data_IF_565179061593
#
_entry.id   IF_565179061593
#
_cell.length_a   1.000
_cell.length_b   1.000
_cell.length_c   1.000
_cell.angle_alpha   90.00
_cell.angle_beta   90.00
_cell.angle_gamma   90.00
#
_symmetry.space_group_name_H-M   'P 1'
#
loop_
_entity.id
_entity.type
_entity.pdbx_description
1 polymer ?
#
# COMPACT_ATOMS: atom_id res chain seq x y z
N UNK A 1 -21.75 5.88 4.49
CA UNK A 1 -22.63 5.20 5.84
C UNK A 1 -23.99 5.19 5.23
N UNK A 2 -24.85 4.28 6.41
CA UNK A 2 -26.02 3.90 6.25
C UNK A 2 -27.26 4.95 6.76
N UNK A 3 -27.94 5.52 5.65
CA UNK A 3 -28.68 6.60 5.98
C UNK A 3 -29.61 6.42 7.55
N UNK A 4 -29.72 5.35 8.04
CA UNK A 4 -29.89 5.29 9.60
C UNK A 4 -29.22 6.16 10.70
N UNK A 5 -28.15 6.28 10.38
CA UNK A 5 -27.23 6.55 11.64
C UNK A 5 -27.29 8.38 11.88
N UNK A 6 -27.67 8.67 12.53
CA UNK A 6 -27.47 10.10 12.93
C UNK A 6 -25.90 10.24 13.48
N UNK A 7 -24.88 10.65 12.83
CA UNK A 7 -23.46 10.83 13.65
C UNK A 7 -23.25 11.95 13.30
N UNK A 8 -22.22 12.55 13.93
CA UNK A 8 -21.62 13.82 13.87
C UNK A 8 -20.16 12.99 13.42
N UNK A 9 -19.46 13.52 12.32
CA UNK A 9 -18.25 12.84 11.67
C UNK A 9 -17.67 14.00 12.45
N UNK A 10 -16.22 13.80 12.31
CA UNK A 10 -14.67 14.63 12.33
C UNK A 10 -13.89 13.98 11.87
N UNK A 11 -12.75 14.92 10.83
CA UNK A 11 -11.98 13.74 10.28
C UNK A 11 -10.62 14.12 10.85
N UNK A 12 -9.63 12.96 10.75
CA UNK A 12 -8.14 13.58 11.45
C UNK A 12 -7.48 12.97 9.81
N UNK A 13 -6.75 13.63 9.75
CA UNK A 13 -5.67 13.68 8.70
C UNK A 13 -4.44 12.65 8.98
N UNK A 14 -4.15 12.40 10.26
CA UNK A 14 -3.04 11.32 11.07
C UNK A 14 -3.13 10.59 12.51
N UNK A 15 -2.40 10.15 12.37
CA UNK A 15 -2.79 9.61 13.90
C UNK A 15 -2.33 10.87 15.45
N UNK A 16 -1.43 11.42 15.32
CA UNK A 16 -1.29 12.99 16.20
C UNK A 16 -2.44 13.18 15.70
N UNK A 17 -3.07 14.07 14.52
CA UNK A 17 -4.58 14.90 15.12
C UNK A 17 -5.68 14.11 15.90
N UNK A 18 -5.71 12.73 14.75
CA UNK A 18 -6.48 12.02 16.24
C UNK A 18 -6.30 11.93 17.39
N UNK A 19 -5.26 12.01 18.19
CA UNK A 19 -5.53 11.96 19.51
C UNK A 19 -5.33 13.38 20.04
N UNK A 20 -5.40 14.34 19.40
CA UNK A 20 -5.52 15.85 19.74
C UNK A 20 -6.83 15.86 20.18
N UNK A 21 -7.67 15.42 18.51
CA UNK A 21 -8.82 15.76 18.86
C UNK A 21 -9.68 14.95 20.11
N UNK A 22 -9.06 13.44 20.54
CA UNK A 22 -9.54 12.43 20.95
C UNK A 22 -9.42 13.17 22.29
N UNK A 23 -8.76 14.19 22.84
CA UNK A 23 -8.24 15.04 23.89
C UNK A 23 -9.27 15.80 24.15
N UNK A 24 -9.82 16.39 22.98
CA UNK A 24 -11.17 17.79 22.78
C UNK A 24 -12.35 17.08 23.11
N UNK A 25 -12.51 16.20 22.51
CA UNK A 25 -13.69 15.70 22.52
C UNK A 25 -14.23 13.94 22.86
N UNK A 26 -15.54 13.71 23.24
CA UNK A 26 -15.69 12.16 23.44
C UNK A 26 -16.11 11.79 21.86
N UNK A 27 -15.65 10.77 21.57
CA UNK A 27 -15.74 10.03 20.49
C UNK A 27 -16.63 8.66 20.96
N UNK A 28 -17.31 7.98 20.41
CA UNK A 28 -17.67 6.64 20.38
C UNK A 28 -17.07 5.40 19.27
N UNK A 29 -17.38 5.88 18.22
CA UNK A 29 -16.11 4.58 16.92
C UNK A 29 -14.94 5.67 16.48
N UNK A 30 -13.81 4.96 16.42
CA UNK A 30 -12.62 5.61 15.35
C UNK A 30 -12.76 4.95 14.33
N UNK A 31 -12.69 4.97 13.01
CA UNK A 31 -12.26 4.01 11.98
C UNK A 31 -10.98 4.44 11.67
N UNK A 32 -10.01 3.63 11.96
CA UNK A 32 -8.15 4.18 11.62
C UNK A 32 -7.97 3.19 10.74
N UNK A 33 -7.24 4.46 9.73
CA UNK A 33 -6.55 3.85 8.76
C UNK A 33 -5.16 3.18 9.35
N UNK A 34 -4.44 1.79 8.80
CA UNK A 34 -3.21 1.77 9.26
C UNK A 34 -1.65 1.79 8.76
N UNK A 35 -2.31 2.57 7.65
CA UNK A 35 -1.00 3.27 6.53
C UNK A 35 -1.19 4.97 6.80
N UNK A 36 -0.73 5.88 7.41
CA UNK A 36 -0.48 6.94 7.49
C UNK A 36 0.38 7.89 8.06
N UNK A 37 1.03 8.96 7.19
CA UNK A 37 2.14 9.81 7.49
C UNK A 37 1.86 9.90 9.63
N UNK A 38 3.42 10.37 9.71
CA UNK A 38 3.64 11.19 11.21
C UNK A 38 3.06 9.71 12.27
N UNK A 39 2.21 9.72 12.44
CA UNK A 39 2.05 8.43 13.40
C UNK A 39 0.73 7.85 12.81
N UNK A 40 1.60 6.10 12.44
CA UNK A 40 0.65 5.41 11.73
C UNK A 40 -0.71 4.88 12.74
N UNK A 41 -1.45 3.92 12.31
CA UNK A 41 -2.17 3.21 12.93
C UNK A 41 -1.94 2.50 14.12
N UNK A 42 -1.06 1.62 13.96
CA UNK A 42 -0.26 0.64 14.95
C UNK A 42 0.00 1.81 16.36
N UNK A 43 0.93 2.66 15.80
CA UNK A 43 1.22 3.67 17.42
C UNK A 43 -0.32 4.22 17.85
N UNK A 44 -1.06 4.55 16.84
CA UNK A 44 -2.11 5.30 17.26
C UNK A 44 -3.02 4.53 18.33
N UNK A 45 -3.39 3.30 18.05
CA UNK A 45 -3.46 2.17 18.58
C UNK A 45 -3.08 1.91 20.49
N UNK A 46 -1.61 1.93 20.22
CA UNK A 46 -0.60 1.74 20.82
C UNK A 46 -0.68 2.97 22.13
N UNK A 47 -1.00 4.29 21.33
CA UNK A 47 -0.96 5.38 22.13
C UNK A 47 -2.60 5.71 22.99
N UNK A 48 -4.32 5.32 22.26
CA UNK A 48 -5.03 5.24 22.85
C UNK A 48 -4.84 4.16 24.08
N UNK A 49 -4.45 2.92 23.70
CA UNK A 49 -4.20 2.06 24.88
C UNK A 49 -3.90 2.57 26.17
N UNK A 50 -2.23 3.26 26.20
CA UNK A 50 -1.50 3.50 27.01
C UNK A 50 -2.11 5.01 27.94
N UNK A 51 -2.71 5.81 26.79
CA UNK A 51 -3.39 6.82 27.65
C UNK A 51 -4.86 6.38 28.41
N UNK A 52 -5.73 5.63 28.02
CA UNK A 52 -6.84 4.59 29.04
C UNK A 52 -8.63 5.59 27.85
N UNK A 53 -7.69 5.44 26.85
CA UNK A 53 -9.00 6.68 25.90
C UNK A 53 -9.82 5.15 25.41
N UNK A 54 -11.61 5.84 26.12
CA UNK A 54 -12.42 5.00 26.07
C UNK A 54 -12.91 4.99 24.76
N UNK A 55 -12.57 4.35 23.77
CA UNK A 55 -13.28 4.42 22.42
C UNK A 55 -13.50 3.26 21.84
N UNK A 56 -14.19 3.19 20.64
CA UNK A 56 -14.10 1.39 20.15
C UNK A 56 -13.63 1.80 18.53
N UNK A 57 -12.70 1.15 18.56
CA UNK A 57 -11.62 1.55 17.13
C UNK A 57 -12.06 0.36 16.17
N UNK A 58 -12.28 0.86 15.12
CA UNK A 58 -12.42 -0.04 13.63
C UNK A 58 -11.41 -0.06 12.79
N UNK A 59 -10.34 -0.68 12.75
CA UNK A 59 -9.52 -0.58 11.84
C UNK A 59 -10.07 -0.95 10.59
N UNK A 60 -9.71 0.50 9.62
CA UNK A 60 -9.63 0.32 7.91
C UNK A 60 -8.84 0.13 7.37
N UNK A 61 -8.27 -0.92 6.76
CA UNK A 61 -6.78 -1.09 5.99
C UNK A 61 -7.11 -2.16 4.74
N UNK A 62 -5.88 -1.25 3.59
CA UNK A 62 -5.26 -2.08 2.76
C UNK A 62 -4.33 -3.28 2.79
N UNK A 63 -3.87 -3.11 4.16
CA UNK A 63 -3.00 -3.87 4.82
C UNK A 63 -3.86 -5.58 5.00
N UNK A 64 -3.49 -6.67 4.64
CA UNK A 64 -4.38 -7.81 5.10
C UNK A 64 -3.37 -8.94 5.65
N UNK A 65 -2.50 -8.82 5.75
CA UNK A 65 -1.40 -9.52 6.66
C UNK A 65 -2.21 -10.46 7.68
N UNK A 66 -2.28 -11.67 7.68
CA UNK A 66 -2.70 -12.39 9.56
C UNK A 66 -2.40 -11.44 10.29
N UNK A 67 -0.82 -11.74 10.25
CA UNK A 67 -0.22 -10.68 11.52
C UNK A 67 -0.68 -9.20 12.06
N UNK A 68 -0.69 -8.44 10.93
CA UNK A 68 -1.27 -7.31 11.08
C UNK A 68 -2.80 -7.43 11.65
N UNK A 69 -3.66 -8.02 11.48
CA UNK A 69 -4.63 -8.23 12.11
C UNK A 69 -5.05 -8.68 13.57
N UNK A 70 -4.02 -10.06 13.85
CA UNK A 70 -3.42 -9.98 15.11
C UNK A 70 -3.25 -8.99 15.90
N UNK A 71 -2.28 -8.18 15.45
CA UNK A 71 -1.53 -7.21 16.18
C UNK A 71 -2.46 -6.34 17.01
N UNK A 72 -3.61 -5.80 15.35
CA UNK A 72 -4.20 -4.69 15.71
C UNK A 72 -5.69 -5.17 16.82
N UNK A 73 -6.04 -6.30 16.98
CA UNK A 73 -6.96 -6.47 17.63
C UNK A 73 -6.38 -7.32 19.14
N UNK A 74 -5.09 -7.35 19.01
CA UNK A 74 -4.23 -7.23 20.83
C UNK A 74 -4.05 -6.22 21.26
N UNK A 75 -4.03 -4.91 20.15
CA UNK A 75 -3.54 -3.77 21.10
C UNK A 75 -5.44 -2.93 20.74
N UNK A 76 -6.65 -3.77 20.91
CA UNK A 76 -7.71 -3.25 21.29
C UNK A 76 -9.01 -3.29 20.03
N UNK A 77 -8.81 -3.07 18.82
CA UNK A 77 -9.50 -2.80 17.94
C UNK A 77 -10.74 -3.71 18.23
N UNK A 78 -11.80 -3.26 18.06
CA UNK A 78 -13.17 -4.17 18.44
C UNK A 78 -13.43 -4.76 16.82
N UNK A 79 -13.21 -4.39 15.61
CA UNK A 79 -13.59 -5.17 14.47
C UNK A 79 -11.90 -4.45 13.14
N UNK A 80 -11.89 -5.43 12.05
CA UNK A 80 -10.55 -5.29 11.37
C UNK A 80 -11.87 -5.14 10.19
N UNK A 81 -11.58 -4.02 9.40
CA UNK A 81 -12.41 -3.96 7.62
C UNK A 81 -11.29 -4.01 6.46
N UNK A 82 -11.07 -4.85 5.62
CA UNK A 82 -9.96 -4.92 4.63
C UNK A 82 -11.04 -3.85 3.33
N UNK A 83 -9.96 -3.04 3.09
CA UNK A 83 -9.93 -2.27 1.63
C UNK A 83 -10.10 -2.55 0.44
N UNK A 84 -11.10 -2.40 -0.48
CA UNK A 84 -12.54 -1.54 -0.65
C UNK A 84 -13.11 -1.61 0.14
N UNK A 85 -13.77 -0.92 1.27
CA UNK A 85 -14.62 -1.29 2.00
C UNK A 85 -16.09 -1.43 1.31
N UNK A 86 -16.59 -2.81 1.81
CA UNK A 86 -17.80 -3.22 1.28
C UNK A 86 -18.59 -2.91 2.61
N UNK A 87 -19.73 -2.42 1.97
CA UNK A 87 -21.07 -1.29 2.38
C UNK A 87 -21.94 -2.34 3.56
N UNK A 88 -21.58 -3.80 3.22
CA UNK A 88 -22.37 -4.88 3.66
C UNK A 88 -21.99 -5.57 5.23
N UNK A 89 -20.65 -5.51 5.30
CA UNK A 89 -19.90 -5.52 5.92
C UNK A 89 -19.33 -4.22 7.09
N UNK A 90 -19.54 -3.15 6.55
CA UNK A 90 -19.15 -1.82 7.21
C UNK A 90 -20.77 -1.56 8.25
N UNK A 91 -21.56 -2.05 7.51
CA UNK A 91 -23.15 -2.10 8.24
C UNK A 91 -23.81 -2.92 9.34
N UNK A 92 -22.92 -3.90 8.87
CA UNK A 92 -22.78 -5.47 10.08
C UNK A 92 -21.50 -4.90 11.14
N UNK A 93 -20.43 -4.32 11.23
CA UNK A 93 -19.51 -3.93 12.27
C UNK A 93 -20.10 -2.64 12.72
N UNK A 94 -20.69 -1.89 12.12
CA UNK A 94 -21.75 -0.63 12.93
C UNK A 94 -22.80 -0.97 13.51
N UNK A 95 -23.85 -2.25 13.22
CA UNK A 95 -24.94 -2.48 13.78
C UNK A 95 -24.98 -3.16 15.16
N UNK A 96 -23.24 -3.88 15.38
CA UNK A 96 -22.57 -4.68 16.81
C UNK A 96 -21.86 -3.72 17.48
N UNK A 97 -21.73 -2.87 17.18
CA UNK A 97 -20.67 -1.85 18.13
C UNK A 97 -21.58 -0.48 18.35
N UNK A 98 -22.76 -0.20 17.72
CA UNK A 98 -23.52 1.10 18.23
C UNK A 98 -24.67 0.39 19.16
N UNK A 99 -24.92 0.50 20.11
CA UNK A 99 -25.93 0.06 20.93
C UNK A 99 -27.22 1.19 20.39
N UNK A 100 -28.22 0.24 19.97
CA UNK A 100 -29.85 0.44 19.50
C UNK A 100 -30.40 1.87 19.98
N UNK A 101 -30.11 3.04 19.05
CA UNK A 101 -31.00 4.07 19.93
C UNK A 101 -32.08 3.79 19.62
N UNK A 102 -33.20 4.00 20.48
CA UNK A 102 -34.74 3.85 20.78
C UNK A 102 -35.22 4.85 19.61
N UNK A 103 -36.14 4.70 18.37
CA UNK A 103 -36.86 5.25 17.38
C UNK A 103 -35.94 5.43 16.03
N UNK A 104 -36.30 5.52 15.07
CA UNK A 104 -35.85 6.38 13.66
C UNK A 104 -36.77 7.94 13.56
N UNK A 105 -35.64 9.03 14.27
CA UNK A 105 -36.05 9.68 13.54
C UNK A 105 -35.60 10.35 12.27
N UNK A 106 -36.65 11.04 11.77
CA UNK A 106 -36.18 11.57 10.30
C UNK A 106 -35.36 12.72 10.53
N UNK A 107 -34.06 12.11 9.32
CA UNK A 107 -33.06 13.57 9.29
C UNK A 107 -32.93 13.28 8.04
N UNK A 108 -33.05 15.32 7.69
CA UNK A 108 -32.08 16.02 6.88
C UNK A 108 -30.97 15.46 6.90
N UNK A 109 -30.42 15.29 5.23
CA UNK A 109 -28.91 15.19 5.11
C UNK A 109 -28.43 16.09 5.40
N UNK A 110 -27.42 16.08 6.28
CA UNK A 110 -26.46 17.45 6.45
C UNK A 110 -25.74 16.92 5.36
N UNK A 111 -25.24 17.92 4.60
CA UNK A 111 -24.20 17.91 3.98
C UNK A 111 -22.66 18.39 4.59
N UNK A 112 -22.07 17.31 4.72
CA UNK A 112 -21.17 16.73 5.00
C UNK A 112 -20.12 17.65 3.48
N UNK A 113 -19.12 18.81 4.76
CA UNK A 113 -18.05 19.21 3.65
C UNK A 113 -16.86 18.35 3.49
N UNK A 114 -16.98 17.36 2.81
CA UNK A 114 -16.23 15.99 2.83
C UNK A 114 -14.95 16.93 1.54
N UNK A 115 -13.76 16.76 2.52
CA UNK A 115 -12.89 17.37 1.42
C UNK A 115 -12.32 16.96 -0.26
N UNK A 116 -12.24 17.67 -0.96
CA UNK A 116 -12.59 17.47 -2.34
C UNK A 116 -11.63 16.57 -3.01
N UNK A 117 -11.45 14.84 -2.98
CA UNK A 117 -10.55 13.99 -3.44
C UNK A 117 -9.40 14.57 -4.64
N UNK A 118 -8.65 14.50 -4.68
CA UNK A 118 -7.86 14.78 -5.88
C UNK A 118 -7.41 13.78 -6.59
N UNK A 119 -7.47 13.79 -8.04
CA UNK A 119 -6.77 12.60 -8.56
C UNK A 119 -5.81 11.41 -7.97
N UNK A 120 -4.59 12.13 -7.69
CA UNK A 120 -3.22 11.44 -7.08
C UNK A 120 -3.91 11.16 -5.48
N UNK A 121 -5.25 11.60 -5.03
CA UNK A 121 -5.47 10.97 -3.44
C UNK A 121 -5.66 9.38 -3.55
N UNK A 122 -6.99 9.20 -5.21
CA UNK A 122 -7.26 7.95 -5.79
C UNK A 122 -6.51 7.15 -5.74
N UNK A 123 -5.33 7.55 -6.61
CA UNK A 123 -4.40 6.44 -7.10
C UNK A 123 -3.21 6.25 -6.04
N UNK A 124 -3.41 7.28 -4.57
CA UNK A 124 -2.63 6.34 -3.53
C UNK A 124 -3.18 5.69 -3.29
N UNK A 125 -4.71 5.75 -2.78
CA UNK A 125 -5.42 4.92 -1.96
C UNK A 125 -5.46 3.08 -2.82
N UNK A 126 -5.59 3.54 -3.85
CA UNK A 126 -5.51 2.50 -4.83
C UNK A 126 -4.38 1.44 -4.81
N UNK A 127 -3.43 2.24 -5.23
CA UNK A 127 -1.81 1.89 -4.67
C UNK A 127 -1.58 1.28 -3.21
N UNK A 128 -2.26 1.80 -2.04
CA UNK A 128 -2.66 1.25 -0.93
C UNK A 128 -2.77 -0.06 -0.85
N UNK A 129 -3.94 -0.43 -1.42
CA UNK A 129 -4.34 -1.85 -1.50
C UNK A 129 -3.83 -3.02 -2.72
N UNK A 130 -2.89 -2.26 -3.57
CA UNK A 130 -2.28 -3.09 -4.50
C UNK A 130 -1.34 -2.96 -3.51
N UNK A 131 -0.56 -2.89 -2.68
CA UNK A 131 0.53 -2.84 -1.91
C UNK A 131 0.55 -3.74 -0.68
N UNK A 132 -0.53 -3.67 0.01
CA UNK A 132 -1.21 -4.75 1.21
C UNK A 132 -1.10 -6.09 0.34
N UNK A 133 -2.06 -6.66 -0.87
CA UNK A 133 -2.24 -7.56 -1.43
C UNK A 133 -0.39 -8.51 -1.90
N UNK A 134 0.44 -7.32 -2.39
CA UNK A 134 1.96 -7.18 -2.58
C UNK A 134 2.81 -7.89 -1.46
N UNK A 135 2.14 -7.34 0.16
CA UNK A 135 3.28 -7.54 1.16
C UNK A 135 2.71 -8.35 1.77
N UNK A 136 1.19 -9.07 1.82
CA UNK A 136 0.39 -10.41 2.08
C UNK A 136 0.82 -11.83 1.40
N UNK A 137 1.27 -11.46 0.44
CA UNK A 137 2.10 -12.32 -0.41
C UNK A 137 3.56 -12.76 -0.19
N UNK A 138 4.10 -11.79 -0.36
CA UNK A 138 5.58 -11.67 0.55
C UNK A 138 5.59 -12.31 2.02
N UNK A 139 4.81 -11.95 2.78
CA UNK A 139 4.50 -12.58 4.27
C UNK A 139 4.27 -14.26 3.98
N UNK A 140 3.26 -14.15 3.65
CA UNK A 140 2.84 -15.70 3.70
C UNK A 140 3.42 -16.75 3.07
N UNK A 141 5.06 -16.13 1.88
CA UNK A 141 5.80 -17.12 0.93
C UNK A 141 7.37 -17.14 2.00
N UNK A 142 7.58 -15.83 2.88
CA UNK A 142 8.26 -16.11 3.90
C UNK A 142 8.12 -16.31 5.29
N UNK A 143 6.82 -16.41 5.79
CA UNK A 143 6.50 -16.42 7.00
C UNK A 143 6.84 -15.51 7.93
N UNK A 144 7.21 -14.47 7.37
CA UNK A 144 7.80 -12.97 7.86
C UNK A 144 6.03 -11.89 8.55
N UNK A 145 6.09 -10.76 8.96
CA UNK A 145 5.77 -9.66 8.96
C UNK A 145 6.51 -8.62 8.20
N UNK A 146 5.39 -7.60 6.85
CA UNK A 146 5.79 -6.93 5.96
C UNK A 146 5.51 -5.42 6.04
N UNK A 147 6.47 -4.84 6.28
CA UNK A 147 5.75 -2.88 6.73
C UNK A 147 5.41 -2.62 5.48
N UNK A 148 4.05 -1.86 5.84
CA UNK A 148 3.42 -1.47 4.26
C UNK A 148 4.32 0.05 4.70
N UNK A 149 4.61 0.59 3.51
CA UNK A 149 5.30 1.92 3.41
C UNK A 149 3.82 2.65 2.88
N UNK A 150 3.92 4.14 2.80
CA UNK A 150 3.29 4.56 2.05
C UNK A 150 3.50 5.26 1.00
N UNK A 151 2.96 4.47 0.02
CA UNK A 151 2.90 4.56 -1.83
C UNK A 151 3.31 5.94 -2.39
N UNK A 152 4.65 6.25 -2.69
CA UNK A 152 4.69 7.74 -3.73
C UNK A 152 3.92 7.55 -5.02
N UNK A 153 3.25 8.70 -5.49
CA UNK A 153 2.70 8.22 -6.89
C UNK A 153 2.90 9.78 -7.28
N UNK A 154 3.73 9.74 -8.28
CA UNK A 154 4.13 10.69 -9.38
C UNK A 154 3.62 10.92 -10.69
N UNK A 155 3.58 11.81 -11.25
CA UNK A 155 3.60 12.21 -12.43
C UNK A 155 5.00 12.62 -13.13
N UNK A 156 6.06 11.53 -13.36
CA UNK A 156 7.44 12.27 -13.69
C UNK A 156 8.14 12.34 -15.10
N UNK A 157 8.77 13.13 -15.00
CA UNK A 157 9.79 13.30 -16.50
C UNK A 157 10.75 12.10 -16.04
N UNK A 158 11.68 11.92 -17.52
CA UNK A 158 12.76 10.90 -17.22
C UNK A 158 14.00 11.72 -16.27
N UNK A 159 14.16 12.60 -16.63
CA UNK A 159 15.13 13.57 -15.44
C UNK A 159 14.65 13.31 -14.10
N UNK A 160 12.97 13.30 -13.62
CA UNK A 160 12.72 13.02 -12.41
C UNK A 160 12.67 11.89 -11.75
N UNK A 161 12.74 10.89 -12.74
CA UNK A 161 12.49 9.49 -12.69
C UNK A 161 14.11 9.07 -12.66
N UNK A 162 14.94 9.55 -12.83
CA UNK A 162 16.39 9.01 -12.65
C UNK A 162 16.92 9.69 -11.30
N UNK A 163 16.24 10.79 -10.86
CA UNK A 163 16.49 11.48 -9.84
C UNK A 163 15.96 10.38 -8.59
N UNK A 164 14.82 10.10 -8.69
CA UNK A 164 13.88 8.91 -7.93
C UNK A 164 14.64 7.94 -7.53
N UNK A 165 15.45 7.35 -9.00
CA UNK A 165 15.83 6.36 -8.48
C UNK A 165 17.60 6.26 -7.92
N UNK A 166 18.10 7.29 -8.21
CA UNK A 166 19.44 7.97 -7.34
C UNK A 166 18.96 7.92 -5.79
N UNK A 167 17.94 8.12 -5.54
CA UNK A 167 17.54 8.17 -4.12
C UNK A 167 16.75 7.19 -3.31
N UNK A 168 16.71 5.83 -4.15
CA UNK A 168 15.92 4.65 -3.40
C UNK A 168 17.69 3.97 -3.33
N UNK A 169 18.82 4.18 -3.69
CA UNK A 169 19.54 3.36 -4.10
C UNK A 169 20.30 3.69 -2.87
N UNK A 170 20.23 5.06 -2.14
CA UNK A 170 20.52 5.35 -1.17
C UNK A 170 22.58 4.65 -0.87
N UNK A 171 23.42 5.32 -1.97
CA UNK A 171 24.53 4.70 -2.68
C UNK A 171 24.75 3.54 -2.63
N UNK A 172 23.70 2.28 -2.69
CA UNK A 172 24.16 1.12 -2.44
C UNK A 172 24.76 0.34 -3.84
N UNK A 173 25.21 -0.54 -4.11
CA UNK A 173 25.16 -1.54 -4.80
C UNK A 173 23.93 -2.38 -4.49
N UNK A 174 22.96 -2.18 -6.13
CA UNK A 174 21.47 -2.77 -6.29
C UNK A 174 21.71 -3.66 -7.13
N UNK A 175 20.74 -5.23 -7.26
CA UNK A 175 20.72 -5.82 -8.14
C UNK A 175 19.15 -5.54 -8.42
N UNK A 176 18.83 -5.47 -10.33
CA UNK A 176 17.82 -4.63 -10.29
C UNK A 176 17.17 -5.65 -11.32
N UNK A 177 15.57 -5.96 -11.43
CA UNK A 177 14.83 -7.24 -12.32
C UNK A 177 13.99 -5.84 -12.85
N UNK A 178 13.48 -5.69 -14.29
CA UNK A 178 12.67 -5.34 -15.14
C UNK A 178 11.69 -6.03 -15.11
N UNK A 179 10.40 -6.01 -15.44
CA UNK A 179 9.37 -7.21 -15.95
C UNK A 179 8.17 -5.83 -16.66
N UNK A 180 7.72 -6.37 -17.66
CA UNK A 180 6.93 -5.35 -18.68
C UNK A 180 5.36 -6.21 -18.52
N UNK A 181 4.48 -5.27 -18.40
CA UNK A 181 2.84 -5.56 -17.79
C UNK A 181 1.83 -4.88 -18.77
N UNK A 182 1.17 -5.77 -19.33
CA UNK A 182 -0.18 -5.11 -20.24
C UNK A 182 -1.51 -5.95 -19.84
N UNK A 183 -2.74 -4.88 -20.12
CA UNK A 183 -3.69 -5.58 -19.84
C UNK A 183 -4.96 -4.51 -20.08
N UNK A 184 -5.65 -4.89 -21.18
CA UNK A 184 -7.17 -3.78 -21.72
C UNK A 184 -6.70 -2.26 -21.90
N UNK A 185 -5.75 -2.25 -22.66
CA UNK A 185 -5.44 -1.13 -23.18
C UNK A 185 -4.39 -0.52 -22.21
N UNK A 186 -4.09 -0.41 -20.85
CA UNK A 186 -2.90 -0.47 -19.82
C UNK A 186 -1.88 -1.41 -20.15
N UNK A 187 -0.60 -0.44 -20.41
CA UNK A 187 0.75 -0.99 -20.72
C UNK A 187 1.84 -0.31 -19.57
N UNK A 188 2.69 -0.71 -19.14
CA UNK A 188 3.79 -0.75 -18.20
C UNK A 188 4.96 -1.02 -18.06
N UNK A 189 5.91 -0.23 -17.41
CA UNK A 189 7.19 -1.54 -16.82
C UNK A 189 7.20 -1.46 -15.31
N UNK A 190 7.96 -2.46 -14.54
CA UNK A 190 7.31 -2.91 -13.32
C UNK A 190 8.98 -2.89 -12.70
N UNK A 191 10.16 -2.03 -12.25
CA UNK A 191 11.19 -1.97 -11.75
C UNK A 191 11.27 -2.68 -10.40
N UNK A 192 12.21 -3.77 -10.06
CA UNK A 192 12.38 -4.37 -8.68
C UNK A 192 13.87 -3.99 -8.20
N UNK A 193 14.32 -3.51 -6.83
CA UNK A 193 15.39 -2.94 -6.43
C UNK A 193 15.48 -3.57 -5.52
N UNK A 194 16.75 -4.78 -5.32
CA UNK A 194 17.12 -4.83 -3.92
C UNK A 194 18.85 -4.76 -3.72
N UNK A 195 18.74 -4.04 -2.55
CA UNK A 195 20.10 -3.97 -2.14
C UNK A 195 21.44 -4.86 -1.99
N UNK A 196 22.71 -4.96 -1.78
CA UNK A 196 23.51 -5.93 -1.78
C UNK A 196 23.37 -6.48 0.00
N UNK A 197 23.20 -5.48 0.61
CA UNK A 197 22.91 -5.76 2.12
C UNK A 197 21.74 -6.42 2.55
N UNK A 198 20.38 -6.42 1.49
CA UNK A 198 19.33 -6.96 1.90
C UNK A 198 19.29 -8.67 1.29
N UNK A 199 20.59 -9.37 0.09
CA UNK A 199 20.62 -10.17 -0.10
C UNK A 199 21.31 -11.56 1.10
N UNK A 200 22.12 -10.55 1.88
CA UNK A 200 22.14 -11.77 2.79
C UNK A 200 21.37 -12.58 3.52
N UNK A 201 20.20 -11.31 3.93
CA UNK A 201 18.92 -12.05 5.21
C UNK A 201 18.08 -12.53 4.11
N UNK A 202 17.89 -12.64 2.74
CA UNK A 202 16.99 -12.84 2.17
C UNK A 202 17.39 -14.11 1.85
N UNK A 203 18.75 -14.61 1.67
CA UNK A 203 19.25 -16.01 1.81
C UNK A 203 19.09 -16.75 2.60
N UNK A 204 19.23 -16.27 3.95
CA UNK A 204 18.43 -16.92 5.20
C UNK A 204 17.41 -17.01 5.55
N UNK A 205 15.99 -16.15 5.06
CA UNK A 205 14.82 -16.14 4.97
C UNK A 205 14.56 -17.37 4.01
N UNK A 206 14.97 -17.52 2.75
CA UNK A 206 15.11 -18.65 2.01
C UNK A 206 15.82 -19.98 2.79
N UNK A 207 16.35 -19.85 3.82
CA UNK A 207 17.04 -21.15 3.60
C UNK A 207 18.30 -21.52 2.62
N UNK A 208 18.73 -20.37 2.30
CA UNK A 208 19.98 -20.49 1.07
C UNK A 208 21.10 -21.03 1.32
N UNK A 209 21.70 -21.81 1.28
CA UNK A 209 23.15 -21.73 1.80
C UNK A 209 23.75 -20.85 2.16
N UNK A 210 24.86 -20.36 2.71
CA UNK A 210 25.88 -18.76 2.55
C UNK A 210 26.63 -18.95 2.11
N UNK A 211 27.22 -20.05 1.46
CA UNK A 211 27.73 -20.32 0.33
C UNK A 211 27.70 -20.76 -1.31
N UNK A 212 26.18 -20.28 -1.26
CA UNK A 212 25.59 -20.42 -2.68
C UNK A 212 26.11 -19.65 -4.17
N UNK A 213 26.14 -20.34 -5.23
CA UNK A 213 26.36 -19.31 -5.95
C UNK A 213 25.42 -18.25 -6.70
N UNK A 214 26.30 -17.47 -7.50
CA UNK A 214 25.50 -16.34 -7.97
C UNK A 214 24.01 -16.67 -8.73
N UNK A 215 24.33 -17.51 -9.44
CA UNK A 215 22.99 -18.93 -10.13
C UNK A 215 21.72 -18.56 -9.29
N UNK A 216 22.09 -19.04 -8.18
CA UNK A 216 20.86 -19.22 -6.61
C UNK A 216 20.26 -17.60 -6.32
N UNK A 217 21.14 -16.76 -6.39
CA UNK A 217 20.85 -15.49 -6.10
C UNK A 217 20.26 -15.03 -6.86
N UNK A 218 20.20 -15.05 -8.79
CA UNK A 218 19.39 -14.73 -9.39
C UNK A 218 17.86 -14.87 -9.62
N UNK A 219 18.08 -16.82 -9.31
CA UNK A 219 16.65 -16.99 -9.38
C UNK A 219 15.78 -16.66 -8.13
N UNK A 220 16.43 -16.41 -6.44
CA UNK A 220 15.84 -15.60 -5.55
C UNK A 220 15.41 -14.01 -6.05
N UNK A 221 16.05 -13.81 -6.53
CA UNK A 221 15.74 -12.03 -7.37
C UNK A 221 14.42 -12.07 -8.34
N UNK A 222 14.53 -12.95 -8.88
CA UNK A 222 13.44 -13.29 -10.14
C UNK A 222 12.15 -13.62 -9.59
N UNK A 223 12.03 -14.78 -8.14
CA UNK A 223 10.84 -15.29 -7.64
C UNK A 223 10.51 -14.32 -6.68
N UNK A 224 11.13 -13.35 -6.32
CA UNK A 224 10.49 -11.89 -5.61
C UNK A 224 10.02 -11.18 -6.60
N UNK A 225 10.53 -10.87 -7.62
CA UNK A 225 9.73 -9.82 -8.28
C UNK A 225 8.88 -10.46 -8.78
N UNK A 226 8.63 -11.85 -9.41
CA UNK A 226 7.40 -12.43 -9.33
C UNK A 226 6.07 -12.02 -8.52
N UNK A 227 6.59 -12.75 -7.49
CA UNK A 227 6.06 -12.73 -6.15
C UNK A 227 5.15 -11.07 -6.15
N UNK A 228 5.79 -9.95 -6.02
CA UNK A 228 5.69 -8.49 -5.65
C UNK A 228 4.87 -8.18 -7.11
N UNK A 229 5.46 -8.05 -7.75
CA UNK A 229 4.73 -7.29 -9.35
C UNK A 229 3.36 -8.16 -9.71
N UNK A 230 3.78 -9.52 -9.50
CA UNK A 230 2.52 -9.95 -9.81
C UNK A 230 0.74 -9.75 -8.87
N UNK A 231 1.58 -9.89 -7.83
CA UNK A 231 0.74 -9.58 -6.36
C UNK A 231 0.39 -7.92 -6.49
N UNK A 232 0.66 -7.28 -6.85
CA UNK A 232 0.85 -5.55 -6.78
C UNK A 232 -0.24 -5.58 -7.68
N UNK A 233 -0.24 -6.29 -9.36
CA UNK A 233 -0.80 -6.18 -10.40
C UNK A 233 -2.23 -6.54 -10.60
N UNK A 234 -2.07 -8.03 -9.86
CA UNK A 234 -3.50 -8.43 -9.30
C UNK A 234 -4.15 -7.35 -8.15
N UNK A 235 -3.90 -7.20 -7.34
CA UNK A 235 -4.02 -5.86 -6.13
C UNK A 235 -5.17 -4.63 -7.29
N UNK A 236 -4.12 -3.73 -7.92
CA UNK A 236 -4.71 -3.04 -8.54
C UNK A 236 -5.81 -3.42 -9.60
N UNK A 237 -5.57 -4.64 -10.31
CA UNK A 237 -6.35 -5.28 -11.49
C UNK A 237 -7.59 -5.68 -10.91
N UNK A 238 -7.97 -6.07 -9.73
CA UNK A 238 -8.99 -5.83 -8.79
C UNK A 238 -10.10 -4.56 -8.79
N UNK A 239 -8.77 -3.34 -8.12
CA UNK A 239 -9.47 -1.86 -8.21
C UNK A 239 -10.19 -1.76 -9.53
N UNK A 240 -9.30 -1.76 -10.28
CA UNK A 240 -9.09 -1.02 -11.91
C UNK A 240 -10.11 -2.16 -12.96
N UNK A 241 -11.39 -2.81 -12.36
CA UNK A 241 -11.43 -4.29 -13.24
C UNK A 241 -10.92 -4.66 -14.60
N UNK A 242 -9.64 -4.43 -14.12
CA UNK A 242 -8.71 -5.12 -15.45
C UNK A 242 -7.96 -6.59 -15.33
N UNK A 243 -7.49 -7.09 -16.11
CA UNK A 243 -6.83 -8.20 -15.69
C UNK A 243 -5.41 -8.01 -16.24
N UNK A 244 -4.35 -7.76 -15.60
CA UNK A 244 -3.16 -7.74 -15.97
C UNK A 244 -2.03 -8.91 -16.79
N UNK A 245 -1.56 -8.72 -16.95
CA UNK A 245 -0.32 -10.43 -17.82
C UNK A 245 0.91 -9.41 -17.74
N UNK A 246 1.81 -10.18 -17.27
CA UNK A 246 3.24 -9.80 -16.59
C UNK A 246 4.00 -10.74 -17.40
N UNK A 247 5.34 -9.75 -18.45
CA UNK A 247 6.40 -10.49 -19.04
C UNK A 247 7.07 -11.36 -18.00
N UNK A 248 7.98 -12.41 -18.30
CA UNK A 248 9.48 -12.83 -17.65
C UNK A 248 10.07 -12.09 -17.02
N UNK A 249 10.89 -11.64 -16.07
CA UNK A 249 11.48 -11.36 -15.18
C UNK A 249 12.80 -10.78 -16.29
N UNK A 250 13.43 -9.80 -16.26
CA UNK A 250 14.40 -9.56 -17.13
C UNK A 250 15.55 -8.68 -16.11
N UNK A 251 16.80 -9.74 -16.07
CA UNK A 251 18.12 -8.93 -15.23
C UNK A 251 18.69 -7.77 -15.94
N UNK A 252 18.38 -6.51 -15.17
CA UNK A 252 18.82 -5.25 -15.58
C UNK A 252 20.68 -4.91 -15.49
N UNK A 253 20.74 -5.74 -14.27
CA UNK A 253 22.12 -6.42 -13.53
C UNK A 253 22.13 -6.55 -12.43
N UNK A 254 22.95 -7.44 -11.39
CA UNK A 254 23.58 -7.53 -10.08
C UNK A 254 24.56 -7.04 -9.61
N UNK A 255 24.70 -6.63 -8.18
CA UNK A 255 25.67 -5.80 -7.58
C UNK A 255 26.46 -4.67 -8.49
N UNK A 256 25.26 -3.68 -9.45
CA UNK A 256 26.16 -2.48 -10.10
C UNK A 256 25.22 -1.43 -9.45
N UNK A 257 26.12 -0.50 -9.36
CA UNK A 257 25.27 1.43 -9.37
C UNK A 257 24.07 1.34 -10.25
N UNK A 258 22.91 2.05 -9.16
CA UNK A 258 21.80 2.51 -9.64
C UNK A 258 22.09 3.21 -11.01
N UNK A 259 23.28 3.95 -11.35
CA UNK A 259 23.46 4.78 -12.83
C UNK A 259 23.60 3.52 -13.51
N UNK A 260 23.64 2.80 -13.81
CA UNK A 260 24.11 1.72 -14.59
C UNK A 260 22.59 1.11 -14.66
N UNK A 261 21.61 1.12 -14.20
CA UNK A 261 20.41 0.28 -14.32
C UNK A 261 19.63 1.64 -14.74
N UNK A 262 19.84 2.73 -14.65
CA UNK A 262 19.52 3.90 -15.09
C UNK A 262 19.23 4.68 -16.65
N UNK A 263 21.09 4.20 -17.12
CA UNK A 263 21.23 4.12 -18.37
C UNK A 263 20.63 3.11 -19.04
N UNK A 264 20.58 1.78 -18.61
CA UNK A 264 19.55 0.74 -19.23
C UNK A 264 18.04 1.05 -19.49
N UNK A 265 17.42 1.65 -18.84
CA UNK A 265 16.35 2.09 -18.49
C UNK A 265 15.37 3.21 -19.54
N UNK A 266 16.47 3.96 -19.28
CA UNK A 266 16.09 5.38 -19.61
C UNK A 266 15.94 5.82 -21.20
N UNK A 267 16.03 4.42 -21.96
CA UNK A 267 15.16 4.64 -23.36
C UNK A 267 13.98 4.52 -23.74
N UNK A 268 13.17 4.41 -22.87
CA UNK A 268 11.26 4.04 -23.11
C UNK A 268 10.39 5.26 -23.02
N UNK A 269 10.99 5.73 -22.15
CA UNK A 269 9.89 6.86 -21.66
C UNK A 269 10.10 8.98 -22.04
N UNK A 270 8.87 9.20 -21.95
CA UNK A 270 8.99 11.17 -22.31
C UNK A 270 8.52 11.35 -20.74
N UNK A 271 7.03 10.72 -20.46
CA UNK A 271 6.63 11.20 -18.68
C UNK A 271 5.78 9.91 -18.86
N UNK A 272 5.93 9.91 -17.19
CA UNK A 272 5.12 8.42 -16.89
C UNK A 272 4.83 8.35 -15.52
N UNK A 273 3.47 7.86 -15.25
CA UNK A 273 3.09 7.75 -13.83
C UNK A 273 3.96 6.76 -13.35
N UNK A 274 4.15 6.98 -12.03
CA UNK A 274 4.84 6.15 -11.49
C UNK A 274 3.78 5.99 -9.86
N UNK A 275 4.05 4.30 -9.33
CA UNK A 275 3.65 4.01 -8.26
C UNK A 275 5.22 3.54 -7.69
N UNK A 276 6.21 4.50 -6.85
CA UNK A 276 7.08 3.89 -6.03
C UNK A 276 7.00 3.66 -4.49
N UNK A 277 7.53 2.14 -4.15
CA UNK A 277 7.02 1.51 -2.88
C UNK A 277 8.32 0.63 -2.35
N UNK A 278 8.63 1.09 -0.95
CA UNK A 278 10.02 0.42 -0.24
C UNK A 278 9.11 -0.11 0.64
N UNK A 279 9.62 -1.50 0.55
CA UNK A 279 9.09 -2.61 1.47
C UNK A 279 10.21 -2.66 2.89
N UNK A 280 9.60 -3.06 3.66
CA UNK A 280 11.09 -3.52 4.95
C UNK A 280 10.23 -4.41 5.43
N UNK A 281 11.18 -5.92 5.82
CA UNK A 281 10.87 -6.95 6.56
C UNK A 281 11.16 -7.06 8.04
N UNK A 282 10.16 -7.02 8.58
CA UNK A 282 10.41 -6.74 10.32
C UNK A 282 11.66 -7.87 10.92
N UNK A 283 12.37 -7.22 11.54
CA UNK A 283 13.74 -8.28 12.08
C UNK A 283 14.89 -8.25 11.05
N UNK A 284 15.00 -7.85 9.93
CA UNK A 284 15.57 -7.91 9.01
C UNK A 284 16.43 -6.99 8.68
N UNK A 285 17.54 -6.70 8.05
CA UNK A 285 17.99 -5.57 6.56
C UNK A 285 17.56 -5.36 5.22
N UNK A 286 16.92 -6.08 5.04
CA UNK A 286 15.81 -6.30 3.93
C UNK A 286 14.99 -5.01 3.32
N UNK A 287 15.50 -4.79 2.43
CA UNK A 287 14.99 -3.41 1.40
C UNK A 287 14.66 -3.79 0.18
N UNK A 288 13.34 -3.63 -0.47
CA UNK A 288 13.11 -3.89 -1.41
C UNK A 288 12.49 -2.84 -1.85
N UNK A 289 13.18 -1.87 -2.96
CA UNK A 289 12.07 -0.78 -3.76
C UNK A 289 11.58 -1.67 -5.22
N UNK A 290 10.11 -1.02 -5.04
CA UNK A 290 9.49 -1.40 -6.41
C UNK A 290 8.59 -0.29 -6.64
N UNK A 291 9.13 0.36 -8.00
CA UNK A 291 8.78 1.07 -9.00
C UNK A 291 7.84 0.64 -10.20
N UNK A 292 6.26 0.71 -10.27
CA UNK A 292 5.60 0.79 -11.63
C UNK A 292 5.47 2.23 -12.49
N UNK A 293 5.74 1.65 -13.50
CA UNK A 293 5.67 3.30 -14.76
C UNK A 293 4.89 2.63 -15.65
N UNK A 294 3.48 3.51 -15.84
CA UNK A 294 2.59 3.37 -16.87
C UNK A 294 3.26 4.57 -17.60
N UNK A 295 2.87 3.70 -19.14
CA UNK A 295 2.92 4.77 -20.37
C UNK A 295 2.21 5.65 -20.37
N UNK A 296 2.49 6.85 -21.10
CA UNK A 296 1.28 7.89 -21.17
C UNK A 296 -0.13 7.59 -21.76
N UNK A 297 0.19 6.63 -22.31
CA UNK A 297 -0.82 6.84 -23.74
C UNK A 297 -2.19 5.67 -22.88
N UNK A 298 -1.52 5.37 -21.53
CA UNK A 298 -2.46 4.44 -20.27
C UNK A 298 -3.30 5.30 -19.56
N UNK A 299 -2.91 6.63 -19.43
CA UNK A 299 -3.15 7.78 -17.90
C UNK A 299 -4.82 7.41 -18.42
N UNK A 300 -4.90 8.15 -19.63
CA UNK A 300 -6.86 8.37 -19.56
C UNK A 300 -7.86 7.43 -19.54
N UNK A 301 -7.10 6.25 -19.81
CA UNK A 301 -7.88 4.42 -19.88
C UNK A 301 -7.92 4.08 -18.07
N UNK A 302 -6.89 4.43 -17.32
CA UNK A 302 -6.46 4.26 -16.21
C UNK A 302 -7.46 5.32 -15.17
N UNK A 303 -7.62 6.71 -15.83
CA UNK A 303 -8.26 7.47 -15.07
C UNK A 303 -9.82 6.59 -15.01
N UNK A 304 -10.37 6.96 -16.65
CA UNK A 304 -11.85 6.45 -16.51
C UNK A 304 -12.16 5.13 -15.86
N UNK A 305 -11.56 3.69 -15.57
CA UNK A 305 -11.35 2.57 -14.93
C UNK A 305 -11.67 3.10 -13.04
N UNK A 306 -10.70 3.97 -12.70
CA UNK A 306 -10.93 4.41 -11.72
C UNK A 306 -11.80 5.39 -11.12
N UNK A 307 -12.50 5.99 -11.87
CA UNK A 307 -13.66 6.85 -11.98
C UNK A 307 -14.76 6.74 -10.86
N UNK A 308 -15.00 4.94 -10.49
CA UNK A 308 -16.54 5.30 -9.58
C UNK A 308 -15.60 5.79 -8.50
N UNK A 309 -14.57 5.31 -8.31
CA UNK A 309 -14.24 6.04 -6.76
C UNK A 309 -14.23 7.66 -6.39
N UNK A 310 -14.27 8.10 -7.80
CA UNK A 310 -14.68 9.62 -7.54
C UNK A 310 -16.09 10.02 -7.55
N UNK A 311 -17.04 8.98 -7.56
CA UNK A 311 -18.28 9.19 -8.10
C UNK A 311 -19.15 8.71 -6.44
N UNK A 312 -18.17 7.79 -5.87
CA UNK A 312 -19.01 7.38 -4.32
C UNK A 312 -18.67 8.54 -3.27
N UNK A 313 -18.60 9.75 -3.29
CA UNK A 313 -18.19 10.58 -2.31
C UNK A 313 -18.77 12.12 -2.19
#
# INVERSE_FOLDING_TARGET
MPASLNADITFAVHGLDALEQLAQKEFKIMFLDLTMPELDGFGTLDEIQARGIDIKVVVVSGDIQPKAKERVMASGAKAFIQKPIDKDILNSVLKELVERPAQPQLITPVALDLPVLKRRDIYREVANVAIGVAADALARHFDVFVHLPLPNVNILEVSELQMALRDLADNDQVSGVCQGFSGEGLAGEALVLLSDSSVCDLKKLMKVPADSEELEELELLMDVSNILVGSFLNGLGKQAEVRFFQSSPELLGQHISIDSIIKNTAGSFQKTMTFEVSYNIDGTSIRCDLLFMFVDESLPLLDDKLSYLMEDF
#
